data_IF_567953988979
#
_entry.id   IF_567953988979
#
_cell.length_a   1.000
_cell.length_b   1.000
_cell.length_c   1.000
_cell.angle_alpha   90.00
_cell.angle_beta   90.00
_cell.angle_gamma   90.00
#
_symmetry.space_group_name_H-M   'P 1'
#
loop_
_entity.id
_entity.type
_entity.pdbx_description
1 polymer ?
#
# COMPACT_ATOMS: atom_id res chain seq x y z
N UNK A 1 -8.28 1.15 -1.57
CA UNK A 1 -9.07 2.72 -1.66
C UNK A 1 -8.39 3.45 -2.75
N UNK A 2 -9.03 3.84 -3.55
CA UNK A 2 -8.08 5.01 -4.41
C UNK A 2 -8.43 6.10 -4.90
N UNK A 3 -7.72 7.13 -5.18
CA UNK A 3 -8.22 8.46 -5.53
C UNK A 3 -7.49 9.21 -6.64
N UNK A 4 -8.74 9.67 -7.90
CA UNK A 4 -8.08 10.73 -8.71
C UNK A 4 -7.79 11.71 -8.30
N UNK A 5 -7.43 12.95 -8.81
CA UNK A 5 -6.97 14.23 -9.15
C UNK A 5 -8.48 15.24 -9.27
N UNK A 6 -9.91 14.65 -9.87
CA UNK A 6 -10.88 15.00 -10.09
C UNK A 6 -12.02 14.77 -9.05
N UNK A 7 -11.65 14.24 -8.40
CA UNK A 7 -13.21 13.59 -7.50
C UNK A 7 -13.13 14.09 -5.97
N UNK A 8 -11.73 14.36 -5.50
CA UNK A 8 -11.11 14.96 -3.80
C UNK A 8 -11.77 14.15 -2.95
N UNK A 9 -12.28 12.61 -3.57
CA UNK A 9 -12.59 12.03 -2.78
C UNK A 9 -12.07 10.48 -2.47
N UNK A 10 -12.14 9.62 -1.45
CA UNK A 10 -11.55 8.04 -1.52
C UNK A 10 -12.68 6.95 -2.03
N UNK A 11 -12.13 6.27 -2.91
CA UNK A 11 -13.19 5.18 -3.52
C UNK A 11 -12.53 3.77 -3.55
N UNK A 12 -13.66 2.54 -3.52
CA UNK A 12 -12.80 1.28 -3.27
C UNK A 12 -12.40 1.03 -4.90
N UNK A 13 -11.29 0.20 -4.53
CA UNK A 13 -10.81 -0.20 -5.89
C UNK A 13 -11.30 -1.16 -6.70
N UNK A 14 -11.59 -1.18 -7.71
CA UNK A 14 -12.31 -2.75 -8.95
C UNK A 14 -13.54 -2.90 -8.17
N UNK A 15 -14.42 -2.02 -7.26
CA UNK A 15 -15.65 -2.39 -6.68
C UNK A 15 -15.63 -2.81 -5.03
N UNK A 16 -14.66 -2.75 -4.42
CA UNK A 16 -13.91 -3.09 -2.95
C UNK A 16 -13.85 -4.46 -2.71
N UNK A 17 -14.35 -4.89 -1.58
CA UNK A 17 -14.15 -5.90 -1.09
C UNK A 17 -12.81 -6.15 -0.05
N UNK A 18 -13.01 -7.22 0.56
CA UNK A 18 -11.64 -7.76 1.32
C UNK A 18 -10.58 -8.06 0.69
N UNK A 19 -9.60 -8.08 1.18
CA UNK A 19 -7.80 -7.58 0.71
C UNK A 19 -7.20 -8.34 1.43
N UNK A 20 -6.40 -9.58 0.80
CA UNK A 20 -4.89 -9.88 2.28
C UNK A 20 -4.11 -8.83 1.45
N UNK A 21 -3.39 -7.55 2.41
CA UNK A 21 -2.20 -6.63 2.22
C UNK A 21 -1.45 -6.65 3.17
N UNK A 22 0.24 -7.20 2.66
CA UNK A 22 1.13 -6.89 3.02
C UNK A 22 1.95 -6.30 2.15
N UNK A 23 3.36 -6.11 3.17
CA UNK A 23 4.36 -5.87 2.73
C UNK A 23 6.23 -6.71 2.19
N UNK A 24 6.11 -6.64 0.79
CA UNK A 24 6.93 -7.89 0.39
C UNK A 24 8.07 -7.50 -0.05
N UNK A 25 9.56 -8.28 0.35
CA UNK A 25 10.19 -7.75 0.06
C UNK A 25 10.70 -8.47 -1.59
N UNK A 26 11.25 -7.39 -2.26
CA UNK A 26 11.08 -8.27 -3.69
C UNK A 26 12.62 -8.01 -4.31
N UNK A 27 12.93 -9.13 -5.12
CA UNK A 27 14.30 -8.84 -5.99
C UNK A 27 14.17 -7.45 -7.33
N UNK A 28 14.72 -6.45 -7.49
CA UNK A 28 14.82 -5.79 -8.74
C UNK A 28 15.15 -7.01 -9.93
N UNK A 29 14.27 -7.16 -11.08
CA UNK A 29 14.87 -7.56 -12.07
C UNK A 29 15.94 -6.76 -12.67
N UNK A 30 16.06 -5.59 -12.79
CA UNK A 30 17.15 -4.69 -13.31
C UNK A 30 18.06 -4.77 -12.49
N UNK A 31 18.90 -5.68 -12.60
CA UNK A 31 20.77 -6.05 -12.73
C UNK A 31 21.49 -5.56 -11.32
N UNK A 32 20.97 -4.60 -10.14
CA UNK A 32 22.20 -4.70 -9.18
C UNK A 32 22.18 -5.31 -8.02
N UNK A 33 21.37 -6.70 -7.85
CA UNK A 33 21.33 -6.95 -7.07
C UNK A 33 20.28 -6.63 -5.40
N UNK A 34 19.70 -5.31 -6.07
CA UNK A 34 19.47 -4.56 -4.38
C UNK A 34 17.78 -4.94 -4.41
N UNK A 35 17.40 -5.78 -3.10
CA UNK A 35 15.83 -5.71 -2.82
C UNK A 35 15.32 -4.56 -2.40
N UNK A 36 14.24 -4.16 -3.43
CA UNK A 36 13.32 -3.61 -2.91
C UNK A 36 12.31 -3.83 -2.03
N UNK A 37 11.18 -3.46 -1.62
CA UNK A 37 9.80 -3.76 -1.05
C UNK A 37 8.58 -3.61 -1.89
N UNK A 38 7.51 -4.44 -2.09
CA UNK A 38 6.14 -3.71 -3.00
C UNK A 38 5.19 -3.98 -1.46
N UNK A 39 4.07 -2.93 -1.66
CA UNK A 39 2.98 -3.36 -0.97
C UNK A 39 2.29 -3.86 -2.08
N UNK A 40 1.92 -5.15 -1.75
CA UNK A 40 0.91 -6.20 -2.46
C UNK A 40 -0.73 -6.48 -1.98
N UNK A 41 -1.83 -6.50 -2.31
CA UNK A 41 -3.05 -6.76 -2.22
C UNK A 41 -3.56 -7.45 -3.38
N UNK A 42 -4.23 -8.63 -2.80
CA UNK A 42 -5.17 -10.01 -3.55
C UNK A 42 -6.19 -9.28 -2.65
N UNK A 43 -7.26 -9.56 -3.83
CA UNK A 43 -8.37 -9.56 -3.17
C UNK A 43 -8.89 -11.12 -2.77
N UNK A 44 -9.56 -11.23 -1.68
CA UNK A 44 -10.02 -12.41 -1.01
C UNK A 44 -11.25 -13.44 -1.86
N UNK A 45 -11.92 -12.52 -2.42
CA UNK A 45 -13.32 -13.37 -3.49
C UNK A 45 -12.93 -13.70 -4.74
N UNK A 46 -12.11 -13.23 -5.30
CA UNK A 46 -11.61 -13.51 -6.77
C UNK A 46 -10.24 -13.38 -7.29
N UNK A 47 -9.29 -13.76 -6.19
CA UNK A 47 -7.60 -13.41 -6.12
C UNK A 47 -7.58 -12.40 -7.13
N UNK A 48 -7.98 -11.25 -7.55
CA UNK A 48 -7.82 -10.11 -8.28
C UNK A 48 -6.66 -9.41 -7.54
N UNK A 49 -5.56 -8.98 -7.95
CA UNK A 49 -4.50 -8.40 -7.40
C UNK A 49 -5.03 -6.96 -7.90
N UNK A 50 -5.49 -5.93 -6.40
CA UNK A 50 -5.80 -4.97 -6.61
C UNK A 50 -4.95 -3.48 -5.95
N UNK A 51 -3.79 -3.96 -5.78
CA UNK A 51 -3.19 -2.83 -5.00
C UNK A 51 -1.57 -3.82 -5.21
N UNK A 52 -0.75 -3.18 -6.57
CA UNK A 52 0.47 -2.86 -6.70
C UNK A 52 1.40 -2.18 -6.81
N UNK A 53 2.17 -1.39 -5.62
CA UNK A 53 2.97 -0.55 -5.11
C UNK A 53 3.97 -0.49 -4.52
N UNK A 54 5.21 -0.52 -5.69
CA UNK A 54 6.53 -0.49 -5.10
C UNK A 54 7.10 0.74 -3.64
N UNK A 55 6.91 0.07 -2.66
CA UNK A 55 7.52 0.87 -1.31
C UNK A 55 8.97 1.91 -2.18
N UNK A 56 9.02 3.64 -1.94
CA UNK A 56 10.14 4.62 -1.96
C UNK A 56 10.34 5.13 -0.59
N UNK A 57 11.89 5.83 -1.10
CA UNK A 57 12.01 6.50 0.24
C UNK A 57 11.31 7.96 -0.10
N UNK A 58 10.42 8.49 -0.83
CA UNK A 58 9.72 9.79 -0.89
C UNK A 58 8.05 9.30 -0.73
N UNK A 59 7.71 7.87 -0.29
CA UNK A 59 6.59 7.62 -0.14
C UNK A 59 5.87 8.16 1.15
N UNK A 60 4.76 9.34 0.85
CA UNK A 60 4.40 10.16 1.95
C UNK A 60 3.21 9.45 2.63
N UNK A 61 3.09 8.84 3.36
CA UNK A 61 2.32 7.84 4.54
C UNK A 61 1.20 8.71 5.36
N UNK A 62 0.08 9.08 5.08
CA UNK A 62 -0.79 9.65 6.35
C UNK A 62 -2.08 8.91 6.91
N UNK A 63 -1.59 9.02 7.93
CA UNK A 63 -2.50 8.30 8.96
C UNK A 63 -3.65 8.90 9.27
N UNK A 64 -4.49 9.35 8.19
CA UNK A 64 -6.05 9.93 8.00
C UNK A 64 -7.09 10.09 9.49
N UNK A 65 -7.40 8.59 9.94
CA UNK A 65 -8.14 8.10 11.29
C UNK A 65 -7.63 6.75 11.56
N UNK A 66 -7.98 6.05 12.43
CA UNK A 66 -7.67 5.02 13.28
C UNK A 66 -7.45 3.68 12.49
N UNK A 67 -8.44 3.37 11.30
CA UNK A 67 -8.62 2.57 10.61
C UNK A 67 -8.80 3.36 9.01
N UNK A 68 -8.04 4.15 8.45
CA UNK A 68 -7.94 4.61 7.24
C UNK A 68 -6.48 5.12 7.04
N UNK A 69 -5.54 4.74 6.66
CA UNK A 69 -4.12 5.17 5.94
C UNK A 69 -4.27 5.43 4.45
N UNK A 70 -3.47 6.55 3.84
CA UNK A 70 -3.67 6.11 3.01
C UNK A 70 -1.86 6.49 2.52
N UNK A 71 -1.47 6.83 1.40
CA UNK A 71 0.05 7.53 0.70
C UNK A 71 0.08 7.70 -0.32
N UNK A 72 1.20 8.12 -1.24
CA UNK A 72 1.61 8.84 -2.33
C UNK A 72 2.54 8.58 -2.68
N UNK A 73 3.12 7.86 -4.05
CA UNK A 73 4.52 7.69 -4.82
C UNK A 73 4.37 7.94 -5.99
N UNK A 74 5.11 8.60 -7.23
CA UNK A 74 4.78 8.41 -8.06
C UNK A 74 3.29 9.22 -8.77
N UNK A 75 2.92 10.16 -8.17
CA UNK A 75 1.48 10.72 -8.04
C UNK A 75 0.42 9.93 -8.33
N UNK A 76 0.95 8.64 -7.41
CA UNK A 76 -0.39 7.63 -7.61
C UNK A 76 -0.56 7.99 -6.19
N UNK A 77 -2.50 7.78 -5.60
CA UNK A 77 -2.88 7.55 -4.39
C UNK A 77 -3.51 6.37 -4.56
N UNK A 78 -3.07 5.86 -2.99
CA UNK A 78 -3.53 4.26 -2.83
C UNK A 78 -3.85 4.75 -1.03
N UNK A 79 -4.92 3.81 -1.12
CA UNK A 79 -5.64 3.67 0.89
C UNK A 79 -5.71 2.34 1.07
N UNK A 80 -6.01 2.32 2.10
CA UNK A 80 -6.32 1.06 3.18
C UNK A 80 -7.40 1.34 3.70
N UNK A 81 -8.68 0.95 4.09
CA UNK A 81 -9.32 1.25 4.69
C UNK A 81 -9.53 -0.45 5.97
N UNK A 82 -8.84 -0.53 7.00
CA UNK A 82 -8.64 -1.42 8.06
C UNK A 82 -9.88 -1.68 8.83
N UNK A 83 -9.46 -3.33 8.72
CA UNK A 83 -10.80 -4.00 10.08
C UNK A 83 -10.71 -3.72 11.21
N UNK A 84 -9.57 -3.30 11.73
CA UNK A 84 -9.21 -2.64 13.46
C UNK A 84 -7.99 -1.62 13.01
N UNK A 85 -8.24 -0.90 13.99
CA UNK A 85 -6.69 -0.20 14.68
C UNK A 85 -5.98 -0.76 14.68
N UNK A 86 -5.81 -2.04 15.39
CA UNK A 86 -4.44 -2.94 15.13
C UNK A 86 -3.92 -3.60 13.82
N UNK A 87 -4.28 -3.83 13.54
CA UNK A 87 -4.61 -3.89 11.69
C UNK A 87 -3.39 -2.88 11.11
N UNK A 88 -4.28 -1.56 11.21
CA UNK A 88 -3.66 -0.16 10.59
C UNK A 88 -2.24 -0.39 11.24
N UNK A 89 -2.10 -0.54 12.43
CA UNK A 89 -0.83 -0.34 13.53
C UNK A 89 0.08 -1.15 12.80
N UNK A 90 -0.28 -2.62 12.39
CA UNK A 90 1.09 -3.18 12.25
C UNK A 90 1.41 -3.03 10.45
N UNK A 91 0.51 -2.78 10.20
CA UNK A 91 1.03 -2.52 8.87
C UNK A 91 1.47 -1.10 8.12
N UNK A 92 1.29 -0.10 9.24
CA UNK A 92 2.04 1.49 9.42
C UNK A 92 3.45 0.36 9.83
N UNK A 93 3.77 -0.37 10.47
CA UNK A 93 5.01 -0.51 10.94
C UNK A 93 5.62 -1.41 9.81
N UNK A 94 5.22 -2.00 9.40
CA UNK A 94 5.95 -2.59 8.66
C UNK A 94 5.96 -1.77 6.74
N UNK A 95 5.60 -1.08 6.76
CA UNK A 95 5.62 0.28 5.86
C UNK A 95 6.86 0.76 6.48
N UNK A 96 6.77 1.66 7.60
CA UNK A 96 8.05 1.85 7.85
C UNK A 96 9.45 1.48 8.10
N UNK A 97 9.41 -0.05 8.59
CA UNK A 97 10.36 -1.26 8.17
C UNK A 97 10.94 -0.60 6.97
N UNK A 98 10.12 -1.36 6.04
CA UNK A 98 10.57 -1.10 4.44
C UNK A 98 10.44 0.01 4.02
N UNK A 99 10.83 1.04 4.48
CA UNK A 99 11.29 2.69 3.73
C UNK A 99 12.69 2.54 4.74
N UNK A 100 12.75 2.37 6.11
CA UNK A 100 14.19 2.16 6.46
C UNK A 100 14.89 1.55 6.16
N UNK A 101 14.70 0.47 5.03
CA UNK A 101 15.41 -0.98 4.98
C UNK A 101 16.12 -0.77 3.10
N UNK A 102 15.51 0.50 2.85
CA UNK A 102 15.66 0.50 1.28
C UNK A 102 17.20 1.15 1.02
N UNK A 103 18.55 0.40 0.53
CA UNK A 103 19.23 1.02 0.89
C UNK A 103 19.71 2.11 -0.88
#
# INVERSE_FOLDING_TARGET
>A
MTRDDSSGGWFPQEGGGISRVGVCKVMHPEGNGRSGFLIHGERQKDKLVVLECYVRKDLVYTKANPTFHHWKVDNRKFGLTFQSPADARAFDRGVRKAIEDLI
#
